data_IF_301924989583
#
_entry.id   IF_301924989583
#
_cell.length_a   1.000
_cell.length_b   1.000
_cell.length_c   1.000
_cell.angle_alpha   90.00
_cell.angle_beta   90.00
_cell.angle_gamma   90.00
#
_symmetry.space_group_name_H-M   'P 1'
#
loop_
_entity.id
_entity.type
_entity.pdbx_description
1 polymer ?
#
# COMPACT_ATOMS: atom_id res chain seq x y z
N UNK A 1 34.69 -11.90 8.50
CA UNK A 1 33.93 -12.82 8.73
C UNK A 1 32.44 -11.81 8.86
N UNK A 2 31.79 -11.81 7.56
CA UNK A 2 30.49 -11.03 8.10
C UNK A 2 29.65 -12.20 8.49
N UNK A 3 28.85 -11.88 9.73
CA UNK A 3 27.97 -12.37 10.36
C UNK A 3 26.76 -12.48 9.76
N UNK A 4 26.42 -14.34 9.15
CA UNK A 4 25.37 -14.33 9.04
C UNK A 4 24.04 -14.43 9.68
N UNK A 5 23.68 -13.25 9.57
CA UNK A 5 22.73 -12.20 10.32
C UNK A 5 21.55 -12.56 9.77
N UNK A 6 20.57 -13.61 10.21
CA UNK A 6 19.02 -12.97 10.53
C UNK A 6 18.33 -13.32 9.09
N UNK A 7 18.35 -13.99 7.78
CA UNK A 7 17.57 -14.06 6.66
C UNK A 7 16.68 -15.48 6.97
N UNK A 8 16.47 -16.15 8.02
CA UNK A 8 15.43 -16.44 8.54
C UNK A 8 14.89 -16.65 9.62
N UNK A 9 14.34 -15.05 9.99
CA UNK A 9 13.45 -14.65 10.72
C UNK A 9 12.05 -14.99 10.72
N UNK A 10 11.21 -15.37 11.70
CA UNK A 10 9.48 -15.30 10.73
C UNK A 10 9.42 -13.97 10.44
N UNK A 11 8.24 -13.76 9.92
CA UNK A 11 7.65 -11.76 9.24
C UNK A 11 6.72 -12.27 8.54
N UNK A 12 6.31 -11.16 8.62
CA UNK A 12 5.15 -10.56 7.38
C UNK A 12 4.99 -9.65 7.09
N UNK A 13 5.14 -9.79 5.88
CA UNK A 13 5.46 -9.48 4.55
C UNK A 13 4.22 -8.60 4.03
N UNK A 14 3.58 -7.48 4.28
CA UNK A 14 2.61 -6.41 4.03
C UNK A 14 2.57 -6.11 2.30
N UNK A 15 2.22 -6.11 1.58
CA UNK A 15 2.22 -5.37 -0.08
C UNK A 15 1.17 -4.27 -0.11
N UNK A 16 1.23 -3.51 -0.07
CA UNK A 16 0.65 -1.91 -0.55
C UNK A 16 0.42 -1.20 -1.93
N UNK A 17 -0.75 -1.73 -2.93
CA UNK A 17 -0.95 -1.43 -4.07
C UNK A 17 -1.99 -0.20 -3.99
N UNK A 18 -1.23 0.98 -3.84
CA UNK A 18 -1.76 2.19 -3.25
C UNK A 18 -2.07 3.07 -5.13
N UNK A 19 -3.25 2.99 -5.92
CA UNK A 19 -3.34 2.99 -6.90
C UNK A 19 -4.17 4.35 -7.41
N UNK A 20 -4.32 5.02 -8.50
CA UNK A 20 -4.57 6.23 -8.79
C UNK A 20 -6.34 5.93 -8.42
N UNK A 21 -7.11 5.08 -9.17
CA UNK A 21 -8.18 4.50 -8.41
C UNK A 21 -8.92 3.90 -7.21
N UNK A 22 -8.20 3.18 -7.15
CA UNK A 22 -8.08 2.09 -6.51
C UNK A 22 -6.92 1.38 -5.13
N UNK A 23 -7.17 1.30 -4.11
CA UNK A 23 -5.67 0.34 -3.35
C UNK A 23 -6.05 -0.90 -2.85
N UNK A 24 -4.95 -1.77 -2.96
CA UNK A 24 -5.20 -3.10 -2.91
C UNK A 24 -4.39 -3.39 -1.84
N UNK A 25 -4.46 -4.64 -0.79
CA UNK A 25 -3.71 -5.04 0.06
C UNK A 25 -3.48 -6.32 0.10
N UNK A 26 -2.55 -7.04 0.35
CA UNK A 26 -2.31 -8.20 0.41
C UNK A 26 -0.68 -8.51 1.43
N UNK A 27 -1.03 -9.86 2.15
CA UNK A 27 0.26 -9.74 3.09
C UNK A 27 0.36 -11.60 2.80
N UNK A 28 1.71 -12.21 3.61
CA UNK A 28 1.95 -13.10 3.66
C UNK A 28 2.64 -13.42 5.13
N UNK A 29 2.55 -14.96 5.32
CA UNK A 29 4.07 -15.14 6.63
C UNK A 29 4.68 -16.12 6.27
N UNK A 30 5.90 -15.37 6.79
CA UNK A 30 7.37 -16.02 6.41
C UNK A 30 7.24 -16.75 7.44
N UNK A 31 8.03 -18.11 7.67
CA UNK A 31 8.49 -18.89 9.13
C UNK A 31 10.04 -19.06 8.71
N UNK A 32 10.07 -19.95 10.21
CA UNK A 32 11.12 -19.77 10.69
C UNK A 32 12.31 -20.70 9.56
N UNK A 33 11.99 -21.36 8.95
CA UNK A 33 12.62 -22.14 8.07
C UNK A 33 12.47 -21.93 6.89
N UNK A 34 12.04 -20.49 6.56
CA UNK A 34 12.07 -19.51 4.89
C UNK A 34 11.09 -19.88 4.08
N UNK A 35 10.19 -21.23 4.39
CA UNK A 35 8.91 -21.27 3.89
C UNK A 35 7.87 -20.03 4.14
N UNK A 36 6.89 -19.86 3.28
CA UNK A 36 6.03 -19.09 3.31
C UNK A 36 4.34 -19.56 3.14
N UNK A 37 3.70 -18.83 4.05
CA UNK A 37 2.25 -18.96 3.54
C UNK A 37 1.31 -18.72 1.87
N UNK A 38 0.67 -18.79 1.31
CA UNK A 38 -0.18 -18.61 0.42
C UNK A 38 -0.65 -17.17 0.84
N UNK A 39 -0.53 -16.24 -0.11
CA UNK A 39 -0.76 -14.76 0.04
C UNK A 39 -2.18 -14.52 0.05
N UNK A 40 -2.59 -13.82 1.30
CA UNK A 40 -3.89 -13.47 1.43
C UNK A 40 -4.60 -11.93 1.05
N UNK A 41 -5.36 -11.39 0.42
CA UNK A 41 -5.78 -10.89 0.05
C UNK A 41 -6.63 -10.20 1.21
N UNK A 42 -6.46 -8.70 1.35
CA UNK A 42 -7.28 -8.12 2.57
C UNK A 42 -8.13 -7.75 1.38
N UNK A 43 -9.98 -8.00 2.07
CA UNK A 43 -10.91 -7.61 1.64
C UNK A 43 -11.94 -6.94 2.63
N UNK A 44 -11.41 -6.84 3.79
CA UNK A 44 -12.71 -6.03 5.04
C UNK A 44 -12.53 -4.91 5.04
N UNK A 45 -13.03 -4.17 4.28
CA UNK A 45 -13.04 -2.87 4.01
C UNK A 45 -14.23 -2.15 4.54
N UNK A 46 -14.38 -1.10 5.29
CA UNK A 46 -15.48 -0.44 5.62
C UNK A 46 -16.73 -0.16 4.43
N UNK A 47 -17.76 -0.10 4.51
CA UNK A 47 -18.96 0.08 3.93
C UNK A 47 -19.22 -0.94 3.12
N UNK A 48 -17.90 -2.03 2.50
CA UNK A 48 -18.28 -2.84 0.99
C UNK A 48 -17.07 -3.88 1.59
N UNK A 49 -17.07 -5.38 1.56
CA UNK A 49 -16.10 -6.29 1.01
C UNK A 49 -15.55 -6.58 0.16
N UNK A 50 -14.55 -6.18 -0.47
CA UNK A 50 -14.15 -6.23 -1.89
C UNK A 50 -12.24 -6.11 -1.87
N UNK A 51 -12.02 -6.95 -3.18
CA UNK A 51 -10.64 -7.28 -3.34
C UNK A 51 -9.76 -5.81 -2.79
N UNK A 52 -10.46 -4.60 -3.24
CA UNK A 52 -9.82 -3.31 -3.96
C UNK A 52 -11.04 -2.08 -3.01
N UNK A 53 -10.59 -1.23 -2.38
CA UNK A 53 -11.05 0.19 -1.82
C UNK A 53 -10.68 1.13 -2.73
N UNK A 54 -11.36 2.21 -2.89
CA UNK A 54 -11.57 3.35 -3.64
C UNK A 54 -10.14 4.13 -2.83
N UNK A 55 -9.70 4.52 -4.13
CA UNK A 55 -8.59 5.73 -3.34
C UNK A 55 -9.11 6.95 -3.43
N UNK A 56 -10.06 7.08 -2.65
CA UNK A 56 -10.72 8.07 -2.20
C UNK A 56 -10.75 8.58 -0.73
N UNK A 57 -10.69 9.64 0.05
CA UNK A 57 -10.57 10.33 1.04
C UNK A 57 -11.76 11.55 0.96
N UNK A 58 -12.59 11.89 2.18
CA UNK A 58 -13.12 13.65 1.92
C UNK A 58 -13.18 13.83 3.36
N UNK A 59 -12.64 15.12 3.57
CA UNK A 59 -12.97 15.32 5.03
C UNK A 59 -13.89 16.54 4.93
N UNK A 60 -15.30 16.41 4.68
CA UNK A 60 -16.50 16.77 5.23
C UNK A 60 -16.78 16.04 6.44
N UNK A 61 -17.41 16.96 7.36
CA UNK A 61 -18.06 16.23 8.44
C UNK A 61 -19.06 15.22 7.88
N UNK A 62 -19.02 13.66 8.63
CA UNK A 62 -20.18 12.95 8.58
C UNK A 62 -21.25 13.41 9.58
N UNK A 63 -22.15 13.24 9.29
CA UNK A 63 -23.34 13.14 10.15
C UNK A 63 -23.78 11.96 11.17
N UNK A 64 -23.99 10.67 9.71
CA UNK A 64 -24.36 9.36 10.13
C UNK A 64 -23.06 8.61 10.34
N UNK A 65 -22.24 8.94 11.29
CA UNK A 65 -20.87 8.07 11.20
C UNK A 65 -19.82 7.38 10.47
N UNK A 66 -20.31 7.93 9.12
CA UNK A 66 -19.11 6.90 8.29
C UNK A 66 -17.60 7.86 8.40
N UNK A 67 -16.91 6.44 7.92
CA UNK A 67 -15.42 7.15 8.13
C UNK A 67 -14.71 7.96 6.98
N UNK A 68 -15.43 8.37 5.90
CA UNK A 68 -15.07 9.35 5.11
C UNK A 68 -14.05 9.23 3.80
N UNK A 69 -13.87 7.48 4.04
CA UNK A 69 -12.41 6.84 3.11
C UNK A 69 -13.07 6.16 2.39
N UNK A 70 -13.20 5.41 1.28
CA UNK A 70 -12.52 4.39 0.57
C UNK A 70 -14.56 4.19 -0.17
N UNK A 71 -14.79 3.09 0.21
CA UNK A 71 -16.73 3.04 0.11
C UNK A 71 -17.21 3.66 1.23
N UNK A 72 -16.79 4.10 2.38
CA UNK A 72 -17.51 4.33 3.65
C UNK A 72 -17.10 6.00 3.69
N UNK A 73 -17.73 6.24 2.33
CA UNK A 73 -17.73 8.36 2.11
C UNK A 73 -19.44 8.12 2.36
N UNK A 74 -19.98 9.28 2.63
CA UNK A 74 -21.19 9.79 2.98
C UNK A 74 -21.65 10.04 1.62
N UNK A 75 -23.02 10.67 0.99
CA UNK A 75 -23.69 10.77 -0.14
C UNK A 75 -23.43 12.23 0.01
N UNK A 76 -23.43 13.00 -1.12
CA UNK A 76 -23.10 14.37 -1.34
C UNK A 76 -21.72 14.89 -0.83
N UNK A 77 -20.90 14.09 0.34
CA UNK A 77 -19.50 14.70 0.82
C UNK A 77 -18.71 14.89 -0.69
N UNK A 78 -17.35 15.92 -0.16
CA UNK A 78 -16.48 16.56 -1.12
C UNK A 78 -15.61 15.48 -1.20
N UNK A 79 -15.22 14.70 -2.02
CA UNK A 79 -14.64 13.84 -1.98
C UNK A 79 -13.20 13.93 -3.33
N UNK A 80 -12.02 13.78 -2.26
CA UNK A 80 -10.62 14.11 -3.46
C UNK A 80 -10.15 12.40 -3.77
N UNK A 81 -9.90 12.48 -4.89
CA UNK A 81 -9.78 11.51 -6.20
C UNK A 81 -8.54 11.78 -6.66
N UNK A 82 -7.78 10.63 -6.78
CA UNK A 82 -6.72 10.63 -7.79
C UNK A 82 -5.08 11.51 -7.44
N UNK A 83 -5.46 11.64 -6.04
CA UNK A 83 -4.28 12.08 -5.66
C UNK A 83 -2.52 11.76 -5.26
N UNK A 84 -2.90 10.43 -5.99
CA UNK A 84 -1.45 9.63 -6.42
C UNK A 84 -0.95 10.53 -7.56
N UNK A 85 -2.05 10.96 -8.84
CA UNK A 85 -1.43 11.77 -9.82
C UNK A 85 -0.59 13.21 -9.71
N UNK A 86 -0.91 13.98 -7.98
CA UNK A 86 -0.33 15.05 -7.73
C UNK A 86 1.13 14.61 -7.68
N UNK A 87 1.48 13.69 -6.69
CA UNK A 87 2.89 13.64 -6.33
C UNK A 87 3.84 13.87 -7.59
N UNK A 88 3.37 13.83 -8.96
CA UNK A 88 4.33 13.90 -10.06
C UNK A 88 4.19 15.41 -10.18
N UNK A 89 2.99 15.85 -10.04
CA UNK A 89 3.08 17.13 -10.26
C UNK A 89 3.55 18.19 -8.79
N UNK A 90 5.02 18.11 -8.65
CA UNK A 90 5.55 18.87 -8.01
C UNK A 90 4.59 20.05 -7.75
N UNK A 91 4.33 21.08 -6.63
CA UNK A 91 4.04 22.46 -6.74
C UNK A 91 2.88 22.79 -6.80
N UNK A 92 1.60 22.15 -6.35
CA UNK A 92 0.09 23.05 -6.59
C UNK A 92 0.20 24.12 -5.35
N UNK A 93 0.87 23.81 -4.73
CA UNK A 93 1.16 24.38 -3.38
C UNK A 93 1.37 25.92 -3.10
N UNK A 94 2.71 26.00 -3.87
CA UNK A 94 2.90 27.34 -4.02
C UNK A 94 2.32 28.72 -4.71
N UNK A 95 1.76 28.34 -5.50
CA UNK A 95 0.54 29.11 -6.04
C UNK A 95 -1.37 29.40 -4.91
N UNK A 96 -1.27 28.52 -4.59
CA UNK A 96 -2.45 28.50 -3.26
C UNK A 96 -1.86 28.79 -2.12
N UNK A 97 -0.77 28.64 -1.27
CA UNK A 97 0.19 29.47 -0.43
C UNK A 97 0.22 30.95 -0.35
N UNK A 98 0.13 31.43 -1.35
CA UNK A 98 0.41 32.82 -1.93
C UNK A 98 -1.38 33.17 -1.96
N UNK A 99 -1.97 32.95 -1.66
CA UNK A 99 -3.39 33.27 -1.69
C UNK A 99 -4.27 33.16 -0.20
N UNK A 100 -3.65 32.71 1.01
CA UNK A 100 -3.73 32.53 2.44
C UNK A 100 -3.95 33.74 2.60
N UNK A 101 -4.64 34.82 2.12
CA UNK A 101 -5.72 36.16 3.39
C UNK A 101 -6.98 35.59 3.47
N UNK A 102 -7.85 34.60 3.04
CA UNK A 102 -8.91 34.43 3.20
C UNK A 102 -9.39 32.88 3.81
N UNK A 103 -10.78 32.67 4.45
CA UNK A 103 -10.82 31.25 5.35
C UNK A 103 -10.98 30.39 4.23
N UNK A 104 -10.09 29.69 3.89
CA UNK A 104 -9.83 28.38 3.07
C UNK A 104 -9.81 27.04 3.99
N UNK A 105 -11.09 26.23 4.01
CA UNK A 105 -10.59 24.85 4.73
C UNK A 105 -9.22 24.30 4.78
N UNK A 106 -8.51 23.85 5.93
CA UNK A 106 -7.20 23.69 5.89
C UNK A 106 -7.54 22.55 4.84
N UNK A 107 -8.03 21.14 4.83
CA UNK A 107 -7.67 20.29 3.95
C UNK A 107 -7.84 20.40 2.07
N UNK A 108 -8.17 21.51 1.81
CA UNK A 108 -7.58 22.73 0.71
C UNK A 108 -6.48 23.10 0.70
N UNK A 109 -5.38 23.04 1.79
CA UNK A 109 -4.07 23.80 1.82
C UNK A 109 -3.40 22.79 2.24
N UNK A 110 -3.82 21.19 2.36
CA UNK A 110 -2.59 19.99 2.48
C UNK A 110 -2.25 19.85 1.53
N UNK A 111 -0.62 19.42 1.45
CA UNK A 111 0.25 18.50 0.74
C UNK A 111 -0.56 17.70 -0.24
N UNK A 112 -0.67 17.09 -1.26
CA UNK A 112 -1.09 16.07 -1.94
C UNK A 112 -0.13 14.25 -1.22
N UNK A 113 0.85 14.97 -0.70
CA UNK A 113 1.92 14.09 0.63
C UNK A 113 1.14 13.58 1.34
N UNK A 114 0.72 14.97 2.33
CA UNK A 114 0.01 14.80 3.69
C UNK A 114 -1.80 14.09 3.64
N UNK A 115 -2.47 14.46 1.95
CA UNK A 115 -3.91 13.64 2.03
C UNK A 115 -3.43 12.31 2.11
N UNK A 116 -2.47 11.72 1.35
CA UNK A 116 -2.13 10.61 0.49
C UNK A 116 -1.39 9.85 2.22
N UNK A 117 -0.94 9.98 3.11
CA UNK A 117 -0.62 10.44 4.61
C UNK A 117 -1.91 9.47 5.42
N UNK A 118 -2.69 10.73 5.27
CA UNK A 118 -3.93 10.19 6.35
C UNK A 118 -4.65 9.23 5.52
N UNK A 119 -5.02 8.89 4.18
CA UNK A 119 -5.75 8.02 3.56
C UNK A 119 -4.87 6.85 4.18
N UNK A 120 -4.02 6.96 3.87
CA UNK A 120 -3.02 5.10 4.16
C UNK A 120 -3.14 4.78 5.54
N UNK A 121 -3.10 6.04 6.34
CA UNK A 121 -3.19 5.70 8.26
C UNK A 121 -4.61 5.09 8.00
N UNK A 122 -5.89 5.56 7.38
CA UNK A 122 -6.65 4.62 8.02
C UNK A 122 -7.06 3.55 6.91
N UNK A 123 -6.29 3.34 5.97
CA UNK A 123 -6.59 1.55 5.49
C UNK A 123 -5.49 1.23 6.44
N UNK A 124 -4.02 1.50 6.64
CA UNK A 124 -3.67 0.59 7.50
C UNK A 124 -3.96 0.21 8.94
N UNK A 125 -4.62 1.50 9.43
CA UNK A 125 -5.73 0.63 10.22
C UNK A 125 -5.87 -0.15 10.64
N UNK A 126 -7.32 0.25 9.51
CA UNK A 126 -7.93 -0.84 9.31
C UNK A 126 -7.46 -2.24 9.38
N UNK A 127 -6.27 -2.75 8.81
CA UNK A 127 -6.09 -4.27 8.46
C UNK A 127 -5.06 -4.48 9.43
N UNK A 128 -4.61 -3.41 10.29
CA UNK A 128 -3.98 -3.66 12.05
C UNK A 128 -5.25 -4.01 13.05
N UNK A 129 -6.32 -3.42 12.71
CA UNK A 129 -7.59 -3.90 13.28
C UNK A 129 -7.88 -5.57 12.90
N UNK A 130 -8.01 -5.85 11.83
CA UNK A 130 -8.27 -7.02 11.34
C UNK A 130 -7.46 -7.96 11.84
N UNK A 131 -5.91 -7.65 11.77
CA UNK A 131 -4.46 -8.56 12.18
C UNK A 131 -5.15 -9.02 13.83
N UNK A 132 -5.31 -7.90 13.99
CA UNK A 132 -5.31 -7.96 16.34
C UNK A 132 -6.55 -8.84 16.79
N UNK A 133 -7.74 -8.56 15.49
CA UNK A 133 -8.76 -9.50 15.98
C UNK A 133 -8.86 -10.83 15.96
N UNK A 134 -7.96 -11.26 14.78
CA UNK A 134 -7.59 -12.62 14.40
C UNK A 134 -6.54 -13.65 14.89
N UNK A 135 -5.85 -12.34 15.20
CA UNK A 135 -4.09 -13.04 15.93
C UNK A 135 -3.20 -11.63 16.49
N UNK A 136 -3.85 -11.30 17.68
CA UNK A 136 -3.41 -10.46 18.15
C UNK A 136 -2.63 -10.00 18.65
N UNK A 137 -1.34 -10.88 18.50
CA UNK A 137 -0.17 -10.47 18.96
C UNK A 137 1.19 -10.67 17.49
N UNK A 138 0.62 -11.03 16.15
CA UNK A 138 1.25 -10.92 15.32
C UNK A 138 2.03 -9.27 15.09
N UNK A 139 1.05 -8.43 14.97
CA UNK A 139 1.71 -7.02 14.14
C UNK A 139 2.41 -6.14 15.11
N UNK A 140 2.07 -6.92 16.38
CA UNK A 140 2.77 -6.40 17.41
C UNK A 140 4.72 -7.04 18.20
N UNK A 141 4.61 -8.26 17.72
CA UNK A 141 5.85 -8.71 18.06
C UNK A 141 6.59 -9.46 17.04
N UNK A 142 6.13 -9.81 15.07
CA UNK A 142 6.42 -10.17 14.81
C UNK A 142 7.29 -9.29 13.42
N UNK A 143 8.47 -9.21 13.07
CA UNK A 143 8.93 -8.54 12.42
C UNK A 143 7.87 -8.32 10.99
N UNK A 144 7.44 -7.01 10.62
CA UNK A 144 7.04 -6.23 9.24
C UNK A 144 8.24 -5.80 8.26
N UNK A 145 7.91 -6.43 7.37
CA UNK A 145 8.20 -5.96 6.20
C UNK A 145 7.08 -5.52 4.89
N UNK A 146 7.41 -4.11 4.83
CA UNK A 146 5.92 -3.74 3.41
C UNK A 146 7.20 -3.61 2.07
N UNK A 147 5.80 -4.05 1.28
CA UNK A 147 6.51 -3.77 -0.08
C UNK A 147 5.79 -2.70 -1.16
N UNK A 148 5.96 -1.63 -1.54
CA UNK A 148 5.03 -0.64 -2.02
C UNK A 148 5.33 -0.95 -3.59
N UNK A 149 3.53 -0.84 -4.45
CA UNK A 149 3.68 -1.06 -5.89
C UNK A 149 4.02 0.60 -6.19
N UNK A 150 4.75 0.60 -7.39
CA UNK A 150 4.52 2.04 -7.89
C UNK A 150 4.03 2.01 -9.77
N UNK A 151 3.90 3.22 -10.53
CA UNK A 151 4.04 2.75 -12.28
C UNK A 151 5.57 2.71 -12.33
N UNK A 152 5.69 2.06 -13.75
CA UNK A 152 7.21 1.97 -13.75
C UNK A 152 7.87 3.20 -14.05
N UNK A 153 7.44 3.57 -14.78
CA UNK A 153 7.82 5.51 -15.75
C UNK A 153 7.04 6.36 -14.53
N UNK A 154 7.69 6.09 -13.07
CA UNK A 154 7.60 7.21 -11.60
C UNK A 154 8.66 8.10 -11.54
N UNK A 155 8.24 9.31 -11.36
CA UNK A 155 9.79 10.07 -11.34
C UNK A 155 10.10 9.91 -9.45
N UNK A 156 11.19 9.93 -9.83
CA UNK A 156 12.34 9.66 -8.57
C UNK A 156 11.68 10.49 -7.17
N UNK A 157 10.97 11.93 -7.16
CA UNK A 157 10.60 12.48 -6.24
C UNK A 157 9.25 12.02 -5.81
N UNK A 158 8.28 11.80 -6.88
CA UNK A 158 7.04 10.75 -6.46
C UNK A 158 7.54 9.69 -5.98
N UNK A 159 8.51 8.81 -6.45
CA UNK A 159 8.77 7.59 -5.60
C UNK A 159 8.70 7.88 -3.94
N UNK A 160 9.64 8.80 -4.07
CA UNK A 160 10.40 9.12 -2.70
C UNK A 160 9.05 9.79 -1.66
N UNK A 161 8.14 10.50 -2.18
CA UNK A 161 6.91 11.08 -1.43
C UNK A 161 5.89 9.85 -1.19
N UNK A 162 5.61 8.59 -2.24
CA UNK A 162 5.12 7.27 -1.80
C UNK A 162 5.53 6.95 -0.40
N UNK A 163 7.13 6.46 -0.64
CA UNK A 163 7.43 6.07 0.45
C UNK A 163 7.60 6.44 1.85
N UNK A 164 7.82 7.83 1.55
CA UNK A 164 7.35 8.87 3.27
C UNK A 164 5.53 8.24 3.39
N UNK A 165 4.65 8.35 2.44
CA UNK A 165 3.59 8.58 2.89
C UNK A 165 3.56 7.24 3.81
N UNK A 166 3.82 5.57 2.96
CA UNK A 166 3.79 4.98 3.75
C UNK A 166 4.09 4.63 4.88
N UNK A 167 5.31 4.98 5.31
CA UNK A 167 6.23 4.93 6.60
C UNK A 167 5.60 6.08 7.56
N UNK A 168 5.01 7.01 7.27
CA UNK A 168 4.44 7.75 7.85
C UNK A 168 2.99 7.13 8.65
N UNK A 169 2.23 6.45 7.36
CA UNK A 169 1.29 5.83 7.84
C UNK A 169 1.48 4.54 8.56
N UNK A 170 2.58 3.69 8.84
CA UNK A 170 3.05 2.75 9.37
C UNK A 170 4.16 3.34 10.49
N UNK A 171 3.65 4.07 11.35
CA UNK A 171 3.75 4.83 12.38
C UNK A 171 4.32 3.93 13.19
N UNK A 172 5.55 4.15 14.35
CA UNK A 172 6.15 3.31 15.21
C UNK A 172 5.01 2.97 16.51
N UNK A 173 4.02 3.63 16.25
CA UNK A 173 3.48 3.59 17.48
C UNK A 173 2.25 2.40 17.40
N UNK A 174 2.00 1.85 16.01
CA UNK A 174 0.75 1.20 15.50
C UNK A 174 1.88 -0.67 14.96
N UNK A 175 2.89 -0.42 14.35
CA UNK A 175 3.26 -0.65 13.54
C UNK A 175 5.13 -0.73 14.32
N UNK A 176 5.31 -1.02 15.84
CA UNK A 176 6.29 -1.16 15.93
C UNK A 176 7.36 -1.89 15.69
N UNK A 177 7.30 -3.08 14.89
CA UNK A 177 7.96 -4.10 14.39
C UNK A 177 8.34 -4.01 12.54
N UNK A 178 7.99 -2.79 12.22
CA UNK A 178 8.54 -2.17 10.77
C UNK A 178 9.50 -2.20 10.89
N UNK A 179 10.00 -2.96 9.91
CA UNK A 179 11.52 -3.09 9.52
C UNK A 179 12.24 -2.45 8.27
N UNK A 180 11.33 -3.36 7.10
CA UNK A 180 12.09 -3.21 5.80
C UNK A 180 11.09 -2.17 4.91
N UNK A 181 11.42 -1.55 3.77
CA UNK A 181 10.25 -1.34 3.21
C UNK A 181 11.09 -1.57 1.58
N UNK A 182 10.32 -2.22 0.32
CA UNK A 182 10.87 -2.51 -0.77
C UNK A 182 10.05 -1.37 -1.38
N UNK A 183 10.36 -0.91 -2.83
CA UNK A 183 9.38 -0.97 -3.80
C UNK A 183 9.75 -1.66 -5.34
N UNK A 184 8.76 -1.75 -5.72
CA UNK A 184 8.44 -2.78 -6.78
C UNK A 184 7.69 -1.94 -8.35
N UNK A 185 7.82 -2.34 -9.34
CA UNK A 185 6.92 -1.67 -10.18
C UNK A 185 5.44 -2.85 -10.78
N UNK A 186 4.56 -1.92 -10.62
CA UNK A 186 3.09 -2.34 -10.79
C UNK A 186 3.65 -3.31 -12.04
N UNK A 187 4.53 -3.50 -13.21
CA UNK A 187 4.30 -4.62 -14.39
C UNK A 187 5.17 -5.37 -13.75
N UNK A 188 6.48 -5.54 -12.94
CA UNK A 188 7.37 -6.44 -11.86
C UNK A 188 6.50 -7.37 -11.13
N UNK A 189 5.73 -6.78 -10.33
CA UNK A 189 4.96 -7.04 -9.33
C UNK A 189 3.90 -8.11 -10.24
N UNK A 190 3.48 -7.71 -11.50
CA UNK A 190 2.61 -8.69 -12.36
C UNK A 190 2.75 -9.85 -12.95
N UNK A 191 4.45 -9.36 -13.12
CA UNK A 191 4.89 -10.51 -13.61
C UNK A 191 5.47 -11.82 -12.91
N UNK A 192 5.92 -10.80 -11.56
CA UNK A 192 6.35 -12.17 -10.91
C UNK A 192 5.34 -13.06 -9.90
N UNK A 193 3.80 -12.09 -10.36
CA UNK A 193 3.05 -13.60 -9.28
C UNK A 193 2.39 -14.07 -10.73
N UNK A 194 2.92 -13.82 -11.81
CA UNK A 194 2.23 -15.12 -13.27
C UNK A 194 3.20 -15.77 -12.59
N UNK A 195 4.37 -15.28 -12.64
CA UNK A 195 5.29 -16.59 -12.84
C UNK A 195 4.93 -17.56 -11.19
N UNK A 196 5.16 -16.73 -10.33
CA UNK A 196 4.79 -17.70 -9.17
C UNK A 196 3.59 -18.41 -9.17
N UNK A 197 2.42 -17.80 -9.71
CA UNK A 197 1.16 -18.66 -9.54
C UNK A 197 1.57 -19.78 -10.87
N UNK A 198 2.18 -19.53 -12.01
CA UNK A 198 2.58 -20.82 -12.51
C UNK A 198 3.48 -22.19 -11.78
N UNK A 199 4.60 -21.47 -11.68
CA UNK A 199 5.45 -22.34 -10.17
C UNK A 199 4.61 -22.97 -9.43
N UNK A 200 3.34 -22.71 -9.10
CA UNK A 200 2.58 -23.07 -7.90
C UNK A 200 2.27 -24.10 -8.39
N UNK A 201 1.17 -23.66 -10.18
CA UNK A 201 0.39 -24.97 -10.32
C UNK A 201 1.46 -25.85 -11.22
N UNK A 202 2.33 -25.14 -11.48
CA UNK A 202 3.32 -26.24 -12.02
C UNK A 202 4.51 -27.36 -11.39
N UNK A 203 3.90 -27.16 -10.24
CA UNK A 203 4.06 -28.56 -9.58
C UNK A 203 3.12 -29.86 -10.02
N UNK A 204 2.64 -29.41 -11.31
CA UNK A 204 1.99 -30.12 -12.61
C UNK A 204 3.16 -30.33 -14.05
N UNK A 205 3.18 -29.24 -14.26
CA UNK A 205 3.95 -28.88 -16.07
C UNK A 205 4.27 -28.36 -16.63
N UNK A 206 5.03 -27.26 -15.74
CA UNK A 206 5.70 -25.79 -16.42
C UNK A 206 7.32 -26.61 -17.27
N UNK A 207 6.81 -26.32 -18.96
CA UNK A 207 7.97 -26.75 -19.69
C UNK A 207 9.10 -25.91 -20.56
N UNK A 208 9.80 -25.92 -20.56
CA UNK A 208 10.62 -24.67 -20.99
C UNK A 208 10.63 -24.36 -22.19
N UNK A 209 10.78 -22.80 -22.05
CA UNK A 209 11.08 -22.12 -23.63
C UNK A 209 12.17 -23.04 -24.60
N UNK A 210 11.59 -24.13 -24.94
CA UNK A 210 12.99 -24.81 -26.04
C UNK A 210 13.24 -24.17 -27.34
N UNK A 211 14.31 -23.02 -26.97
CA UNK A 211 14.94 -22.46 -28.45
C UNK A 211 14.65 -21.83 -29.51
N UNK A 212 15.01 -20.40 -29.04
CA UNK A 212 14.66 -19.71 -30.47
C UNK A 212 16.41 -20.32 -30.88
N UNK A 213 16.34 -20.36 -31.84
CA UNK A 213 17.83 -20.62 -32.76
C UNK A 213 17.42 -19.33 -33.55
N UNK A 214 18.49 -19.06 -33.49
CA UNK A 214 18.45 -18.13 -34.75
C UNK A 214 19.80 -18.82 -35.80
N UNK A 215 19.49 -18.98 -36.98
CA UNK A 215 20.06 -19.76 -37.86
C UNK A 215 20.15 -18.47 -38.40
N UNK A 216 22.01 -17.85 -38.63
CA UNK A 216 22.27 -17.19 -40.02
C UNK A 216 22.20 -18.38 -40.91
#
# INVERSE_FOLDING_TARGET
>A
MASKDKQNNPRVILAIDYGTTFTGLSWMEVLADGSHTTHKLFEDWPGLSSRKVPSAVSYTGSSDGQQQWGHDIQTGSEVLRWTKLELRQGTRVDELKKLRATVVPAHLCMDAEDIITDYLKKVTRRWFEHMSAHNASTLRNVPLDVVITNPAEWPYTAKNKTVRAVHSALSPGRFPTLRRTYLCSEPMASALYTAHSASMKDRARLMPVSRFSCIE
#
